data_IF_536953302601
#
_entry.id   IF_536953302601
#
_cell.length_a   1.000
_cell.length_b   1.000
_cell.length_c   1.000
_cell.angle_alpha   90.00
_cell.angle_beta   90.00
_cell.angle_gamma   90.00
#
_symmetry.space_group_name_H-M   'P 1'
#
loop_
_entity.id
_entity.type
_entity.pdbx_description
1 polymer ?
#
# COMPACT_ATOMS: atom_id res chain seq x y z
N UNK A 1 -16.33 4.15 15.43
CA UNK A 1 -15.92 3.41 14.40
C UNK A 1 -15.60 4.87 13.85
N UNK A 2 -14.09 4.28 12.85
CA UNK A 2 -13.34 5.26 11.96
C UNK A 2 -14.41 5.27 10.54
N UNK A 3 -14.72 6.40 10.46
CA UNK A 3 -15.70 6.29 8.89
C UNK A 3 -15.20 7.89 8.28
N UNK A 4 -14.71 7.16 7.20
CA UNK A 4 -13.24 8.64 6.30
C UNK A 4 -14.53 9.34 5.19
N UNK A 5 -14.45 10.40 5.73
CA UNK A 5 -15.47 11.55 4.42
C UNK A 5 -14.75 12.09 3.15
N UNK A 6 -15.40 12.47 2.42
CA UNK A 6 -14.67 13.46 1.35
C UNK A 6 -15.53 14.19 1.19
N UNK A 7 -14.76 15.91 1.21
CA UNK A 7 -15.54 17.04 1.37
C UNK A 7 -15.37 17.66 -0.23
N UNK A 8 -16.04 18.52 -0.85
CA UNK A 8 -15.90 18.54 -2.25
C UNK A 8 -15.96 20.01 -1.88
N UNK A 9 -15.58 20.58 -3.17
CA UNK A 9 -15.28 22.03 -3.50
C UNK A 9 -16.29 22.76 -3.23
N UNK A 10 -17.31 22.43 -3.25
CA UNK A 10 -18.95 22.45 -3.14
C UNK A 10 -19.19 22.89 -1.75
N UNK A 11 -18.38 22.00 -0.58
CA UNK A 11 -18.41 22.14 0.68
C UNK A 11 -19.50 20.85 0.90
N UNK A 12 -19.82 19.73 -0.32
CA UNK A 12 -20.63 18.79 0.15
C UNK A 12 -19.97 17.63 0.71
N UNK A 13 -20.68 17.08 2.01
CA UNK A 13 -19.43 15.86 2.40
C UNK A 13 -20.25 14.41 1.59
N UNK A 14 -19.55 13.53 0.74
CA UNK A 14 -19.53 12.36 0.69
C UNK A 14 -19.18 11.84 1.59
N UNK A 15 -20.24 10.84 2.46
CA UNK A 15 -19.46 9.75 3.31
C UNK A 15 -19.24 8.11 2.53
N UNK A 16 -18.08 7.65 3.23
CA UNK A 16 -17.94 6.24 2.11
C UNK A 16 -19.20 5.16 2.80
N UNK A 17 -19.48 4.52 1.48
CA UNK A 17 -20.09 3.13 2.09
C UNK A 17 -19.07 2.19 2.48
N UNK A 18 -19.59 1.66 3.83
CA UNK A 18 -18.55 -0.03 4.09
C UNK A 18 -19.00 -0.69 3.27
N UNK A 19 -18.39 -1.41 2.63
CA UNK A 19 -18.60 -3.05 1.50
C UNK A 19 -17.44 -4.26 2.35
N UNK A 20 -17.84 -5.24 2.18
CA UNK A 20 -17.37 -6.68 2.25
C UNK A 20 -17.01 -7.13 0.88
N UNK A 21 -16.08 -7.43 0.88
CA UNK A 21 -15.17 -8.61 -0.24
C UNK A 21 -16.16 -9.41 -0.19
N UNK A 22 -17.23 -9.80 -0.03
CA UNK A 22 -17.69 -11.07 -0.43
C UNK A 22 -18.15 -10.65 -1.82
N UNK A 23 -18.11 -11.54 -3.32
CA UNK A 23 -18.51 -11.20 -4.12
C UNK A 23 -19.49 -10.35 -4.68
N UNK A 24 -19.01 -9.57 -5.26
CA UNK A 24 -19.99 -8.26 -5.72
C UNK A 24 -20.59 -8.91 -7.19
N UNK A 25 -21.59 -10.19 -7.03
CA UNK A 25 -22.13 -10.82 -8.25
C UNK A 25 -22.97 -9.15 -8.34
N UNK A 26 -23.19 -9.14 -9.82
CA UNK A 26 -23.29 -7.78 -10.24
C UNK A 26 -25.28 -7.60 -10.06
N UNK A 27 -26.16 -8.63 -9.48
CA UNK A 27 -27.53 -9.18 -9.53
C UNK A 27 -27.87 -8.63 -8.78
N UNK A 28 -27.32 -8.26 -7.40
CA UNK A 28 -28.11 -8.12 -6.05
C UNK A 28 -28.96 -6.54 -5.87
N UNK A 29 -30.49 -6.67 -6.24
CA UNK A 29 -31.32 -5.26 -6.44
C UNK A 29 -30.60 -4.84 -5.02
N UNK A 30 -30.66 -3.22 -4.91
CA UNK A 30 -30.31 -2.12 -3.84
C UNK A 30 -31.14 -1.87 -2.76
N UNK A 31 -31.63 -2.84 -2.70
CA UNK A 31 -32.59 -3.26 -1.25
C UNK A 31 -31.90 -3.42 0.03
N UNK A 32 -30.71 -2.30 0.21
CA UNK A 32 -29.87 -3.48 1.37
C UNK A 32 -30.52 -2.58 2.80
N UNK A 33 -30.99 -2.87 3.43
CA UNK A 33 -31.85 -2.62 4.39
C UNK A 33 -30.89 -2.28 5.69
N UNK A 34 -31.00 -0.64 5.77
CA UNK A 34 -29.64 -0.16 6.43
C UNK A 34 -29.73 -0.45 8.50
N UNK A 35 -30.44 -1.51 8.46
CA UNK A 35 -30.22 -1.78 9.82
C UNK A 35 -29.12 -2.62 10.45
N UNK A 36 -28.39 -3.50 9.25
CA UNK A 36 -27.90 -4.40 9.45
C UNK A 36 -26.14 -4.06 9.62
N UNK A 37 -25.48 -2.81 9.51
CA UNK A 37 -24.56 -2.29 9.34
C UNK A 37 -24.21 -1.80 10.54
N UNK A 38 -24.64 -1.17 11.06
CA UNK A 38 -24.69 -0.55 12.59
C UNK A 38 -23.78 -1.65 13.66
N UNK A 39 -24.79 -2.85 13.64
CA UNK A 39 -24.43 -3.95 14.43
C UNK A 39 -22.46 -4.57 14.84
N UNK A 40 -22.52 -4.32 13.48
CA UNK A 40 -20.73 -5.13 13.14
C UNK A 40 -20.23 -4.27 13.09
N UNK A 41 -20.22 -2.61 13.46
CA UNK A 41 -19.27 -2.06 13.77
C UNK A 41 -18.65 -1.74 15.46
N UNK A 42 -19.81 -2.16 16.39
CA UNK A 42 -19.57 -2.10 17.62
C UNK A 42 -18.51 -2.52 18.26
N UNK A 43 -17.55 -3.04 17.68
CA UNK A 43 -16.36 -3.87 17.94
C UNK A 43 -14.66 -2.62 18.55
N UNK A 44 -14.79 -1.45 18.19
CA UNK A 44 -13.89 -0.56 18.09
C UNK A 44 -14.27 0.15 19.75
N UNK A 45 -13.71 -0.35 20.79
CA UNK A 45 -13.80 0.45 22.10
C UNK A 45 -12.40 0.99 22.33
N UNK A 46 -12.08 2.44 21.90
CA UNK A 46 -10.86 3.14 22.42
C UNK A 46 -11.19 3.77 23.77
N UNK A 47 -10.05 2.94 24.94
CA UNK A 47 -10.38 3.50 26.28
C UNK A 47 -9.65 5.19 26.09
N UNK A 48 -10.32 6.13 26.91
CA UNK A 48 -10.01 7.60 26.86
C UNK A 48 -9.02 8.05 27.80
N UNK A 49 -8.35 6.51 28.33
CA UNK A 49 -7.49 7.17 29.49
C UNK A 49 -5.97 7.70 29.19
N UNK A 50 -6.26 8.75 28.83
CA UNK A 50 -4.89 9.56 28.35
C UNK A 50 -4.91 10.14 27.15
N UNK A 51 -4.00 10.97 26.65
CA UNK A 51 -3.29 11.13 25.41
C UNK A 51 -2.77 10.08 24.51
N UNK A 52 -3.12 9.45 23.94
CA UNK A 52 -2.84 8.76 23.13
C UNK A 52 -2.85 8.77 21.43
N UNK A 53 -1.46 8.79 21.29
CA UNK A 53 -1.60 8.83 19.61
C UNK A 53 -1.36 7.51 18.91
N UNK A 54 -2.30 7.65 17.82
CA UNK A 54 -2.59 6.41 16.92
C UNK A 54 -1.86 6.26 15.82
N UNK A 55 -1.87 5.81 14.97
CA UNK A 55 -0.67 5.90 13.52
C UNK A 55 -2.31 4.66 13.08
N UNK A 56 -3.26 5.28 12.08
CA UNK A 56 -3.75 4.44 11.17
C UNK A 56 -3.06 4.65 9.76
N UNK A 57 -2.88 2.91 8.95
CA UNK A 57 -2.31 3.45 7.84
C UNK A 57 -3.45 2.58 6.85
N UNK A 58 -3.95 3.83 6.09
CA UNK A 58 -4.84 3.06 5.20
C UNK A 58 -4.48 3.62 3.53
N UNK A 59 -5.23 2.79 3.07
CA UNK A 59 -4.85 2.37 1.64
C UNK A 59 -5.82 2.47 0.75
N UNK A 60 -5.90 4.10 0.04
CA UNK A 60 -6.35 4.07 -1.44
C UNK A 60 -6.38 3.68 -2.19
N UNK A 61 -7.11 3.31 -3.26
CA UNK A 61 -7.08 2.40 -4.65
C UNK A 61 -8.38 2.48 -5.32
N UNK A 62 -8.38 2.77 -6.78
CA UNK A 62 -9.42 2.45 -7.64
C UNK A 62 -9.71 1.42 -8.29
N UNK A 63 -10.95 1.06 -8.00
CA UNK A 63 -11.32 -0.36 -8.56
C UNK A 63 -12.61 -0.37 -9.57
N UNK A 64 -13.21 -0.41 -10.37
CA UNK A 64 -14.51 -0.64 -10.50
C UNK A 64 -15.10 1.10 -10.81
N UNK A 65 -14.67 1.79 -10.91
CA UNK A 65 -14.50 3.33 -11.22
C UNK A 65 -15.24 3.80 -9.80
N UNK A 66 -14.78 2.96 -8.81
CA UNK A 66 -15.09 3.82 -7.65
C UNK A 66 -13.38 3.63 -6.71
N UNK A 67 -13.57 4.79 -5.82
CA UNK A 67 -12.17 4.94 -4.83
C UNK A 67 -12.50 3.90 -3.76
N UNK A 68 -11.61 3.10 -3.42
CA UNK A 68 -11.52 2.34 -2.48
C UNK A 68 -10.92 2.85 -1.25
N UNK A 69 -10.73 2.50 0.07
CA UNK A 69 -10.15 2.89 1.43
C UNK A 69 -10.33 1.35 1.80
N UNK A 70 -9.48 1.02 1.75
CA UNK A 70 -9.02 -0.22 2.88
C UNK A 70 -8.02 0.07 4.17
N UNK A 71 -8.36 -0.41 5.21
CA UNK A 71 -7.46 0.17 6.66
C UNK A 71 -7.06 -1.51 6.42
N UNK A 72 -5.90 -1.80 6.11
CA UNK A 72 -5.53 -2.93 7.05
C UNK A 72 -5.57 -3.33 8.13
N UNK A 73 -5.96 -4.54 8.75
CA UNK A 73 -5.64 -5.24 10.26
C UNK A 73 -4.41 -5.08 10.29
N UNK A 74 -3.96 -3.88 11.34
CA UNK A 74 -3.25 -4.03 11.92
C UNK A 74 -2.27 -4.96 13.10
N UNK A 75 -1.54 -5.55 12.57
CA UNK A 75 -1.21 -7.08 13.01
C UNK A 75 -0.44 -6.93 14.43
N UNK A 76 -0.29 -5.49 14.86
CA UNK A 76 0.32 -5.38 16.11
C UNK A 76 -0.51 -4.99 17.10
N UNK A 77 -1.14 -4.07 16.84
CA UNK A 77 -1.85 -2.77 17.99
C UNK A 77 -3.53 -3.56 18.30
N UNK A 78 -3.14 -4.35 19.26
CA UNK A 78 -4.33 -5.43 20.41
C UNK A 78 -5.16 -4.10 20.92
N UNK A 79 -5.35 -2.98 20.63
CA UNK A 79 -6.23 -1.83 20.79
C UNK A 79 -7.30 -1.29 20.27
N UNK A 80 -7.40 -2.19 18.42
CA UNK A 80 -8.36 -1.87 17.95
C UNK A 80 -8.27 -3.44 17.47
N UNK A 81 -10.12 -4.32 18.23
CA UNK A 81 -10.15 -5.48 17.36
C UNK A 81 -10.80 -4.69 16.15
N UNK A 82 -9.87 -5.35 15.34
CA UNK A 82 -9.47 -4.91 14.03
C UNK A 82 -11.26 -5.44 13.21
N UNK A 83 -11.59 -4.34 12.60
CA UNK A 83 -12.50 -4.79 11.27
C UNK A 83 -12.00 -5.84 10.70
N UNK A 84 -12.55 -6.64 10.40
CA UNK A 84 -12.52 -7.51 9.38
C UNK A 84 -11.17 -7.15 8.43
N UNK A 85 -10.32 -7.79 7.54
CA UNK A 85 -10.11 -6.99 6.17
C UNK A 85 -10.36 -7.31 5.16
N UNK A 86 -11.25 -8.10 5.24
CA UNK A 86 -12.61 -7.72 4.11
C UNK A 86 -13.56 -6.81 3.92
N UNK A 87 -13.22 -5.53 4.70
CA UNK A 87 -13.93 -4.44 4.62
C UNK A 87 -13.09 -3.28 4.34
N UNK A 88 -13.73 -2.42 3.13
CA UNK A 88 -13.77 -1.52 2.78
C UNK A 88 -14.15 -0.28 2.59
N UNK A 89 -14.29 0.90 2.86
CA UNK A 89 -15.31 2.02 2.30
C UNK A 89 -15.26 2.05 0.82
N UNK A 90 -16.19 2.24 0.06
CA UNK A 90 -16.46 2.55 -1.28
C UNK A 90 -16.71 4.13 -1.74
N UNK A 91 -16.13 5.04 -2.36
CA UNK A 91 -16.78 6.16 -2.88
C UNK A 91 -16.90 6.32 -4.32
N UNK A 92 -18.00 5.90 -4.97
CA UNK A 92 -18.65 5.63 -6.58
C UNK A 92 -18.63 6.88 -6.65
N UNK A 93 -18.74 6.80 -8.22
CA UNK A 93 -18.87 7.79 -8.97
C UNK A 93 -17.81 9.31 -8.62
N UNK A 94 -16.76 9.37 -8.43
CA UNK A 94 -15.80 10.62 -8.02
C UNK A 94 -15.65 10.78 -9.79
N UNK A 95 -15.46 12.47 -9.63
CA UNK A 95 -15.01 12.83 -10.87
C UNK A 95 -13.45 13.39 -10.83
N UNK A 96 -12.98 13.64 -11.51
CA UNK A 96 -11.29 13.67 -11.40
C UNK A 96 -11.09 15.20 -10.86
N UNK A 97 -11.48 15.62 -9.26
CA UNK A 97 -10.96 16.93 -8.96
C UNK A 97 -10.70 16.77 -7.78
N UNK A 98 -10.42 17.99 -7.06
CA UNK A 98 -9.76 18.25 -5.68
C UNK A 98 -11.01 17.87 -4.66
N UNK A 99 -10.75 16.94 -3.85
CA UNK A 99 -11.24 16.67 -2.55
C UNK A 99 -10.42 16.57 -1.31
N UNK A 100 -11.08 16.64 -0.07
CA UNK A 100 -10.92 16.74 0.72
C UNK A 100 -10.69 15.52 1.83
N UNK A 101 -9.94 15.05 1.81
CA UNK A 101 -10.34 13.49 3.10
C UNK A 101 -9.68 13.62 4.48
N UNK A 102 -10.90 12.98 5.13
CA UNK A 102 -10.91 13.02 6.72
C UNK A 102 -11.31 11.45 7.22
N UNK A 103 -11.16 11.40 8.16
CA UNK A 103 -11.87 10.52 9.57
C UNK A 103 -12.18 10.66 10.57
N UNK A 104 -13.87 10.15 10.64
CA UNK A 104 -14.68 10.49 11.79
C UNK A 104 -14.28 9.71 12.59
N UNK A 105 -14.17 9.94 13.88
CA UNK A 105 -13.94 8.57 15.03
C UNK A 105 -15.36 9.00 16.11
N UNK A 106 -16.75 8.45 15.84
CA UNK A 106 -17.77 8.14 16.76
C UNK A 106 -17.58 7.23 17.85
N UNK A 107 -16.94 8.31 19.10
CA UNK A 107 -16.80 7.96 20.50
C UNK A 107 -18.27 7.71 21.34
N UNK A 108 -19.30 7.83 20.31
CA UNK A 108 -20.44 7.70 21.43
C UNK A 108 -20.62 6.21 21.89
N UNK A 109 -20.63 5.96 22.92
CA UNK A 109 -20.76 4.43 23.45
C UNK A 109 -22.22 4.44 23.17
N UNK A 110 -22.52 3.28 22.18
CA UNK A 110 -23.63 2.43 23.08
C UNK A 110 -24.04 2.30 24.21
N UNK A 111 -24.70 3.20 24.95
CA UNK A 111 -25.39 2.57 26.23
C UNK A 111 -26.36 1.57 25.69
N UNK A 112 -26.04 0.26 25.34
CA UNK A 112 -26.91 -0.83 25.35
C UNK A 112 -27.56 -1.00 26.86
N UNK A 113 -28.36 -0.78 26.96
CA UNK A 113 -28.89 -1.00 28.08
C UNK A 113 -28.76 -2.17 28.86
N UNK A 114 -27.64 -2.39 29.35
CA UNK A 114 -27.01 -3.76 30.35
C UNK A 114 -28.29 -4.03 30.99
N UNK A 115 -29.63 -4.48 30.85
CA UNK A 115 -30.67 -5.06 31.58
C UNK A 115 -30.53 -5.65 33.50
N UNK A 116 -29.63 -4.38 33.70
CA UNK A 116 -29.30 -4.83 35.21
C UNK A 116 -30.47 -5.24 36.12
N UNK A 117 -30.16 -6.56 36.20
CA UNK A 117 -31.11 -7.32 37.43
C UNK A 117 -30.81 -6.21 38.73
N UNK A 118 -32.18 -5.76 39.41
CA UNK A 118 -32.23 -5.31 40.57
C UNK A 118 -30.96 -5.44 41.47
N UNK A 119 -30.22 -4.42 41.47
CA UNK A 119 -29.48 -4.46 42.68
C UNK A 119 -28.95 -2.26 42.65
N UNK A 120 -29.49 -2.07 43.95
CA UNK A 120 -29.37 -0.46 43.89
C UNK A 120 -28.20 -0.42 44.20
N UNK A 121 -27.56 -0.02 43.73
CA UNK A 121 -25.96 0.74 43.79
C UNK A 121 -26.37 2.34 42.82
N UNK A 122 -25.83 3.27 43.55
CA UNK A 122 -25.84 4.45 43.15
C UNK A 122 -25.02 4.90 42.13
N UNK A 123 -25.78 4.52 41.05
CA UNK A 123 -25.24 5.46 39.57
C UNK A 123 -24.75 6.48 39.95
N UNK A 124 -23.71 6.59 39.84
CA UNK A 124 -22.78 7.97 39.41
C UNK A 124 -23.00 8.52 38.11
N UNK A 125 -23.94 9.27 38.15
CA UNK A 125 -24.18 9.93 36.27
C UNK A 125 -22.83 10.50 36.19
N UNK A 126 -22.25 10.05 34.92
CA UNK A 126 -21.21 10.19 34.09
C UNK A 126 -22.01 10.77 32.81
N UNK A 127 -21.82 12.23 32.77
CA UNK A 127 -22.66 12.82 31.54
C UNK A 127 -22.09 12.11 30.29
N UNK A 128 -23.26 12.00 29.89
CA UNK A 128 -22.87 11.38 28.11
C UNK A 128 -22.35 12.05 27.25
N UNK A 129 -20.94 12.68 27.31
CA UNK A 129 -20.22 13.08 26.27
C UNK A 129 -19.70 12.18 25.02
N UNK A 130 -20.54 12.41 23.89
CA UNK A 130 -20.57 11.89 22.87
C UNK A 130 -19.52 12.81 21.90
N UNK A 131 -18.16 13.07 21.83
CA UNK A 131 -17.56 13.53 21.50
C UNK A 131 -17.49 12.93 19.79
N UNK A 132 -17.40 13.52 19.10
CA UNK A 132 -17.38 13.23 18.01
C UNK A 132 -16.05 13.55 17.07
N UNK A 133 -15.19 12.58 17.52
CA UNK A 133 -13.50 13.22 17.09
C UNK A 133 -13.20 13.33 15.57
N UNK A 134 -12.47 14.20 14.69
CA UNK A 134 -12.27 14.18 13.38
C UNK A 134 -10.54 14.38 13.67
N UNK A 135 -10.12 14.06 12.17
CA UNK A 135 -9.20 14.32 11.95
C UNK A 135 -9.05 15.70 10.70
N UNK A 136 -7.84 16.20 10.92
CA UNK A 136 -7.35 17.54 9.84
C UNK A 136 -8.16 16.97 8.62
N UNK A 137 -8.85 17.70 7.52
CA UNK A 137 -8.50 17.79 6.17
C UNK A 137 -7.30 17.76 5.68
N UNK A 138 -7.11 16.86 4.60
CA UNK A 138 -6.10 16.40 3.53
C UNK A 138 -6.55 16.29 2.51
N UNK A 139 -6.06 17.36 1.73
CA UNK A 139 -6.46 17.44 0.01
C UNK A 139 -6.14 15.97 -0.63
N UNK A 140 -6.87 15.38 -1.24
CA UNK A 140 -7.17 13.97 -2.32
C UNK A 140 -7.34 15.07 -4.00
N UNK A 141 -6.02 14.69 -4.94
CA UNK A 141 -6.77 15.16 -5.99
C UNK A 141 -6.86 13.81 -7.00
N UNK A 142 -7.66 13.57 -7.53
CA UNK A 142 -8.06 12.86 -8.02
C UNK A 142 -7.87 13.09 -9.79
N UNK A 143 -7.19 12.41 -10.33
CA UNK A 143 -6.65 12.90 -12.05
C UNK A 143 -7.18 11.98 -12.45
N UNK A 144 -7.65 12.28 -13.97
CA UNK A 144 -7.55 11.74 -14.81
C UNK A 144 -6.40 11.16 -15.68
N UNK A 145 -5.87 9.97 -16.37
CA UNK A 145 -4.61 9.40 -17.06
C UNK A 145 -5.17 10.59 -18.13
N UNK A 146 -4.11 10.79 -18.60
CA UNK A 146 -3.62 11.38 -19.99
C UNK A 146 -4.30 10.48 -21.17
N UNK A 147 -5.82 11.16 -21.90
CA UNK A 147 -6.16 10.18 -22.97
C UNK A 147 -5.29 9.35 -23.94
N UNK A 148 -3.89 10.57 -24.49
CA UNK A 148 -2.98 9.73 -25.52
C UNK A 148 -1.98 8.65 -25.26
N UNK A 149 -1.84 8.49 -23.11
CA UNK A 149 -1.29 7.53 -22.75
C UNK A 149 -1.53 7.16 -21.42
N UNK A 150 -1.82 5.68 -21.15
CA UNK A 150 -2.68 5.02 -20.18
C UNK A 150 -1.47 5.11 -18.98
N UNK A 151 -0.11 5.03 -19.30
CA UNK A 151 0.61 5.19 -18.69
C UNK A 151 1.35 6.28 -17.76
N UNK A 152 0.23 7.29 -18.05
CA UNK A 152 0.76 9.14 -17.82
C UNK A 152 -0.65 9.93 -17.18
N UNK A 153 0.12 10.31 -16.23
CA UNK A 153 -0.28 11.18 -15.07
C UNK A 153 0.09 12.45 -14.95
N UNK A 154 -0.59 13.48 -14.97
CA UNK A 154 0.01 15.35 -14.92
C UNK A 154 -0.91 15.60 -13.36
N UNK A 155 0.12 15.81 -12.45
CA UNK A 155 -0.15 16.65 -11.44
C UNK A 155 0.56 17.59 -11.31
N UNK A 156 -0.41 18.96 -11.48
CA UNK A 156 0.22 20.14 -11.10
C UNK A 156 1.86 20.55 -11.60
N UNK A 157 1.45 20.39 -13.27
CA UNK A 157 2.46 20.46 -14.00
C UNK A 157 3.88 19.93 -14.36
N UNK A 158 3.56 18.67 -13.55
CA UNK A 158 4.68 17.54 -13.38
C UNK A 158 3.77 16.34 -14.08
N UNK A 159 4.56 15.69 -15.09
CA UNK A 159 4.28 14.38 -15.36
C UNK A 159 4.58 13.28 -14.91
N UNK A 160 4.33 12.32 -14.30
CA UNK A 160 4.68 11.15 -14.11
C UNK A 160 4.11 9.89 -15.12
N UNK A 161 5.19 9.07 -15.87
CA UNK A 161 4.71 8.26 -16.88
C UNK A 161 5.35 6.74 -15.92
N UNK A 162 5.12 5.71 -15.76
CA UNK A 162 5.23 4.44 -15.22
C UNK A 162 6.05 3.69 -16.61
N UNK A 163 7.52 3.57 -16.01
CA UNK A 163 7.50 2.78 -17.75
C UNK A 163 8.16 0.97 -17.45
N UNK A 164 7.34 0.09 -17.85
CA UNK A 164 7.61 -1.23 -17.80
C UNK A 164 7.61 -1.83 -19.53
N UNK A 165 8.79 -1.60 -20.36
CA UNK A 165 8.71 -2.10 -21.64
C UNK A 165 8.39 -3.71 -22.15
N UNK A 166 8.42 -4.38 -21.09
CA UNK A 166 8.33 -5.71 -21.58
C UNK A 166 7.18 -5.94 -20.41
N UNK A 167 6.10 -6.26 -20.95
CA UNK A 167 4.91 -6.84 -20.32
C UNK A 167 4.93 -8.73 -20.25
N UNK A 168 5.91 -9.38 -21.16
CA UNK A 168 6.18 -10.64 -20.96
C UNK A 168 7.42 -10.97 -20.90
N UNK A 169 7.04 -11.10 -19.58
CA UNK A 169 8.55 -11.79 -18.63
C UNK A 169 8.91 -13.60 -18.97
N UNK A 170 10.01 -13.64 -19.56
CA UNK A 170 10.32 -15.17 -20.24
C UNK A 170 11.47 -15.25 -19.27
N UNK A 171 10.92 -16.62 -18.25
CA UNK A 171 11.45 -16.86 -17.07
C UNK A 171 13.00 -17.76 -17.56
N UNK A 172 14.10 -17.54 -18.28
CA UNK A 172 15.06 -18.63 -18.52
C UNK A 172 16.21 -18.47 -17.49
N UNK A 173 16.48 -18.03 -16.42
CA UNK A 173 17.32 -17.74 -15.81
C UNK A 173 17.30 -17.42 -14.20
N UNK A 174 17.90 -17.95 -13.00
CA UNK A 174 17.40 -17.76 -11.64
C UNK A 174 17.04 -16.27 -11.68
N UNK A 175 17.72 -15.45 -12.03
CA UNK A 175 17.29 -13.90 -12.00
C UNK A 175 17.05 -13.55 -13.24
N UNK A 176 16.12 -12.51 -13.26
CA UNK A 176 16.31 -11.81 -15.03
C UNK A 176 15.52 -10.43 -14.34
N UNK A 177 16.53 -9.37 -14.55
CA UNK A 177 16.48 -7.92 -14.60
C UNK A 177 15.11 -7.02 -15.58
N UNK A 178 14.03 -6.85 -14.25
CA UNK A 178 12.68 -5.97 -14.80
C UNK A 178 13.50 -4.36 -15.33
N UNK A 179 13.24 -4.28 -16.43
CA UNK A 179 13.31 -2.76 -16.39
C UNK A 179 11.78 -1.65 -16.17
N UNK A 180 12.30 -1.31 -14.90
CA UNK A 180 10.50 -0.85 -14.78
C UNK A 180 11.50 0.56 -13.26
N UNK A 181 10.57 1.69 -13.96
CA UNK A 181 10.67 2.78 -13.80
C UNK A 181 9.54 3.98 -13.77
N UNK A 182 10.02 5.08 -13.31
CA UNK A 182 9.00 6.59 -13.40
C UNK A 182 9.94 7.60 -13.86
N UNK A 183 9.62 7.83 -15.13
CA UNK A 183 9.72 9.13 -15.26
C UNK A 183 9.02 10.04 -15.22
N UNK A 184 9.54 11.17 -14.90
CA UNK A 184 9.16 12.28 -14.01
C UNK A 184 9.59 13.61 -15.05
N UNK A 185 8.48 14.12 -15.51
CA UNK A 185 8.94 15.80 -16.94
C UNK A 185 8.37 16.58 -15.72
N UNK A 186 9.25 17.50 -15.16
CA UNK A 186 8.53 18.77 -14.73
C UNK A 186 7.71 19.82 -16.15
N UNK A 187 7.25 20.26 -15.92
CA UNK A 187 6.12 20.76 -17.03
C UNK A 187 6.20 22.19 -16.69
N UNK A 188 6.48 22.52 -15.18
CA UNK A 188 6.63 24.05 -14.44
C UNK A 188 7.32 24.64 -14.56
N UNK A 189 7.51 26.15 -14.51
CA UNK A 189 7.93 26.85 -15.18
C UNK A 189 9.35 27.32 -13.48
N UNK A 190 9.63 26.37 -12.86
CA UNK A 190 10.33 26.42 -12.02
C UNK A 190 11.19 25.27 -11.74
N UNK A 191 12.13 25.66 -11.34
CA UNK A 191 13.00 23.80 -11.23
C UNK A 191 12.61 23.24 -9.86
N UNK A 192 11.94 21.77 -9.63
CA UNK A 192 11.62 20.98 -9.07
C UNK A 192 12.83 20.10 -8.26
N UNK A 193 13.04 20.07 -6.95
CA UNK A 193 13.49 19.11 -6.59
C UNK A 193 12.78 17.69 -6.42
N UNK A 194 13.05 16.63 -6.47
CA UNK A 194 12.33 15.18 -6.54
C UNK A 194 13.37 14.36 -5.29
N UNK A 195 12.94 13.88 -4.74
CA UNK A 195 13.50 12.85 -3.49
C UNK A 195 14.05 11.58 -4.45
N UNK A 196 15.23 11.11 -4.55
CA UNK A 196 15.48 10.22 -4.97
C UNK A 196 15.32 8.53 -3.95
N UNK A 197 15.37 8.73 -2.89
CA UNK A 197 15.10 8.20 -1.96
C UNK A 197 13.66 8.39 -1.50
N UNK A 198 12.56 9.07 -2.19
CA UNK A 198 11.09 8.71 -2.17
C UNK A 198 10.88 7.60 -1.96
N UNK A 199 9.88 7.15 -1.44
CA UNK A 199 9.04 6.20 -0.86
C UNK A 199 8.31 5.96 -2.28
N UNK A 200 9.09 4.72 -2.65
CA UNK A 200 8.58 3.70 -3.90
C UNK A 200 7.99 2.80 -3.50
N UNK A 201 6.59 2.42 -3.28
CA UNK A 201 5.94 1.73 -2.66
C UNK A 201 5.34 0.78 -4.19
N UNK A 202 5.27 -0.43 -3.84
CA UNK A 202 4.57 -1.62 -4.85
C UNK A 202 3.39 -1.90 -4.30
N UNK A 203 2.38 -1.99 -5.36
CA UNK A 203 1.40 -3.06 -5.11
C UNK A 203 1.17 -4.05 -6.28
N UNK A 204 1.26 -5.54 -6.02
CA UNK A 204 0.82 -6.07 -6.60
C UNK A 204 -0.28 -7.08 -6.77
N UNK A 205 -1.35 -7.32 -7.58
CA UNK A 205 -2.63 -8.40 -8.10
C UNK A 205 -2.30 -9.16 -8.81
N UNK A 206 -2.87 -10.34 -7.96
CA UNK A 206 -3.18 -11.20 -9.09
C UNK A 206 -3.61 -11.47 -10.06
N UNK A 207 -3.85 -12.87 -10.44
CA UNK A 207 -5.01 -13.03 -11.42
C UNK A 207 -5.98 -13.39 -11.11
N UNK A 208 -6.59 -13.85 -9.56
CA UNK A 208 -7.17 -13.80 -9.28
C UNK A 208 -8.20 -12.10 -8.37
N UNK A 209 -7.35 -11.20 -9.06
CA UNK A 209 -7.79 -10.02 -8.61
C UNK A 209 -7.32 -9.94 -7.40
N UNK A 210 -6.91 -10.13 -6.11
CA UNK A 210 -6.18 -10.09 -4.80
C UNK A 210 -4.89 -9.76 -4.67
N UNK A 211 -4.80 -8.88 -3.77
CA UNK A 211 -3.13 -8.70 -3.76
C UNK A 211 -2.81 -9.34 -3.32
N UNK A 212 -1.15 -9.52 -3.64
CA UNK A 212 0.01 -10.62 -2.70
C UNK A 212 0.79 -9.74 -1.96
N UNK A 213 0.54 -9.85 -0.92
CA UNK A 213 1.40 -9.47 0.42
C UNK A 213 2.74 -9.52 0.16
N UNK A 214 3.29 -8.08 0.00
CA UNK A 214 4.94 -8.51 0.05
C UNK A 214 5.51 -8.99 1.05
N UNK A 215 7.11 -9.28 1.34
CA UNK A 215 7.59 -9.45 2.32
C UNK A 215 8.85 -8.13 2.13
N UNK A 216 8.71 -7.44 3.32
CA UNK A 216 10.19 -6.45 3.05
C UNK A 216 11.52 -7.31 4.03
N UNK A 217 12.68 -6.93 3.29
CA UNK A 217 13.76 -7.20 4.11
C UNK A 217 13.71 -6.06 5.66
N UNK A 218 13.70 -7.22 6.64
CA UNK A 218 14.10 -6.59 7.82
C UNK A 218 15.09 -5.08 7.69
N UNK A 219 14.97 -3.81 8.40
CA UNK A 219 15.55 -2.53 8.24
C UNK A 219 17.29 -2.84 8.62
N UNK A 220 18.00 -3.07 7.54
CA UNK A 220 19.35 -3.02 7.79
C UNK A 220 20.06 -2.14 8.96
N UNK A 221 20.96 -2.11 9.21
CA UNK A 221 21.35 -0.73 10.74
C UNK A 221 22.59 -0.12 9.68
N UNK A 222 22.23 0.39 8.80
CA UNK A 222 23.19 1.20 7.66
C UNK A 222 23.06 2.32 8.70
N UNK A 223 24.30 3.73 8.13
CA UNK A 223 24.02 5.00 8.96
C UNK A 223 23.53 5.90 7.34
N UNK A 224 23.06 6.69 7.61
CA UNK A 224 22.46 7.46 6.55
C UNK A 224 23.27 8.21 6.04
N UNK A 225 23.74 8.24 4.22
CA UNK A 225 24.89 9.62 3.76
C UNK A 225 23.40 10.93 4.05
N UNK A 226 23.74 11.29 3.74
CA UNK A 226 22.21 12.90 3.19
C UNK A 226 21.53 12.54 2.16
N UNK A 227 20.10 13.15 2.33
CA UNK A 227 19.26 13.27 1.20
C UNK A 227 19.60 13.39 -0.25
N UNK A 228 19.56 12.06 -1.11
CA UNK A 228 20.04 12.82 -2.85
C UNK A 228 18.37 12.76 -2.73
N UNK A 229 18.91 13.97 -3.80
CA UNK A 229 17.67 14.87 -4.81
C UNK A 229 18.49 14.74 -6.35
N UNK A 230 17.00 14.91 -7.39
CA UNK A 230 17.17 15.09 -8.81
C UNK A 230 16.32 16.56 -8.70
N UNK A 231 16.74 17.79 -8.96
CA UNK A 231 16.86 18.52 -9.48
C UNK A 231 16.29 18.51 -11.07
N UNK A 232 15.14 18.72 -11.36
CA UNK A 232 14.90 18.74 -12.38
C UNK A 232 14.42 19.87 -12.81
N UNK A 233 14.66 20.66 -13.68
CA UNK A 233 14.82 21.94 -14.38
C UNK A 233 13.20 22.03 -15.46
N UNK A 234 12.21 23.24 -15.73
CA UNK A 234 11.42 23.19 -16.59
C UNK A 234 11.85 22.85 -17.81
N UNK A 235 10.47 21.63 -17.99
CA UNK A 235 10.34 21.14 -19.51
C UNK A 235 11.66 20.18 -19.45
N UNK A 236 12.68 19.40 -18.58
CA UNK A 236 13.29 18.75 -18.31
C UNK A 236 12.15 17.48 -18.27
N UNK A 237 13.27 16.29 -18.02
CA UNK A 237 12.68 14.56 -17.41
C UNK A 237 13.69 14.07 -16.65
N UNK A 238 13.24 13.43 -15.55
CA UNK A 238 14.52 12.23 -15.17
C UNK A 238 13.64 10.99 -15.09
N UNK A 239 14.55 9.96 -15.23
CA UNK A 239 14.14 8.65 -14.98
C UNK A 239 14.56 7.95 -13.77
N UNK A 240 13.64 7.29 -13.08
CA UNK A 240 13.99 7.04 -11.68
C UNK A 240 13.70 5.24 -11.95
N UNK A 241 15.20 4.54 -11.67
CA UNK A 241 15.14 3.12 -12.87
C UNK A 241 15.13 2.12 -11.17
N UNK A 242 14.25 1.76 -11.02
CA UNK A 242 13.60 0.88 -9.47
C UNK A 242 14.26 -0.54 -9.67
N UNK A 243 15.14 -0.44 -10.76
CA UNK A 243 16.38 -2.00 -10.28
C UNK A 243 15.51 -3.05 -10.39
N UNK A 244 14.20 -3.01 -10.53
CA UNK A 244 13.62 -4.66 -10.17
C UNK A 244 13.87 -5.92 -10.51
N UNK A 245 13.45 -7.27 -9.83
CA UNK A 245 14.69 -8.24 -10.53
C UNK A 245 13.34 -9.64 -10.04
N UNK A 246 12.92 -10.31 -11.35
CA UNK A 246 12.54 -11.51 -11.21
C UNK A 246 13.45 -12.78 -10.68
N UNK A 247 13.08 -13.39 -9.50
CA UNK A 247 13.97 -14.14 -9.03
C UNK A 247 13.47 -15.49 -9.11
N UNK A 248 14.02 -16.54 -9.36
CA UNK A 248 14.08 -17.79 -8.57
C UNK A 248 14.60 -17.94 -7.50
N UNK A 249 13.64 -18.02 -6.38
CA UNK A 249 14.01 -18.45 -4.96
C UNK A 249 13.55 -20.31 -4.61
N UNK A 250 14.23 -20.37 -3.38
CA UNK A 250 13.64 -21.67 -2.41
C UNK A 250 13.10 -21.32 -0.96
N UNK A 251 11.67 -21.47 -0.73
CA UNK A 251 11.36 -21.15 0.61
C UNK A 251 12.06 -22.46 1.37
N UNK A 252 12.22 -21.77 2.52
CA UNK A 252 13.09 -22.56 3.63
C UNK A 252 12.15 -23.16 4.60
N UNK A 253 11.98 -23.93 4.91
CA UNK A 253 10.99 -24.80 6.00
C UNK A 253 11.65 -24.44 7.19
N UNK A 254 11.28 -23.15 7.66
CA UNK A 254 11.32 -22.97 8.96
C UNK A 254 11.59 -23.77 9.95
N UNK A 255 11.03 -24.66 9.98
CA UNK A 255 11.21 -26.05 11.35
C UNK A 255 12.51 -26.58 10.69
N UNK A 256 12.79 -26.43 9.92
CA UNK A 256 14.10 -26.71 9.56
C UNK A 256 15.49 -26.66 10.33
N UNK A 257 16.18 -26.47 10.92
CA UNK A 257 17.51 -25.91 11.77
C UNK A 257 18.70 -26.18 11.49
N UNK A 258 18.17 -26.68 9.83
CA UNK A 258 19.55 -26.80 8.75
C UNK A 258 19.74 -25.50 8.14
N UNK A 259 20.89 -25.03 7.86
CA UNK A 259 21.49 -24.18 7.08
C UNK A 259 21.93 -25.07 6.04
N UNK A 260 20.87 -25.14 4.81
CA UNK A 260 21.46 -25.86 3.92
C UNK A 260 21.50 -24.85 2.82
N UNK A 261 22.51 -24.53 2.07
CA UNK A 261 23.03 -23.81 0.87
C UNK A 261 22.16 -24.62 -0.28
N UNK A 262 21.39 -24.19 -0.55
CA UNK A 262 21.03 -24.49 -2.51
C UNK A 262 21.45 -23.28 -3.40
N UNK A 263 21.33 -23.80 -4.50
CA UNK A 263 21.47 -23.01 -5.83
C UNK A 263 21.04 -23.67 -7.42
N UNK A 264 20.68 -22.75 -8.00
CA UNK A 264 20.09 -23.52 -9.09
C UNK A 264 21.14 -23.47 -10.21
N UNK A 265 21.53 -24.57 -11.12
CA UNK A 265 22.22 -25.15 -11.79
C UNK A 265 22.00 -24.04 -13.29
N UNK A 266 22.59 -24.30 -14.44
CA UNK A 266 22.48 -24.01 -15.40
C UNK A 266 21.09 -24.19 -15.96
N UNK A 267 20.44 -25.08 -15.93
CA UNK A 267 19.24 -25.52 -16.39
C UNK A 267 18.31 -24.89 -15.62
N UNK A 268 18.04 -24.46 -14.54
CA UNK A 268 17.56 -24.06 -13.34
C UNK A 268 16.47 -25.32 -12.39
N UNK A 269 17.81 -26.47 -12.45
CA UNK A 269 17.64 -27.39 -11.43
C UNK A 269 18.38 -27.29 -10.25
N UNK A 270 17.29 -26.97 -9.37
CA UNK A 270 17.80 -26.74 -7.76
C UNK A 270 18.69 -27.49 -7.21
N UNK A 271 19.87 -27.31 -6.89
CA UNK A 271 20.80 -28.77 -6.29
C UNK A 271 20.88 -27.96 -5.14
N UNK A 272 21.41 -28.95 -4.35
CA UNK A 272 21.86 -29.00 -2.77
C UNK A 272 23.83 -28.85 -3.12
N UNK A 273 24.36 -27.65 -2.21
CA UNK A 273 25.67 -27.83 -2.13
C UNK A 273 25.50 -28.74 -0.89
N UNK A 274 26.09 -29.78 -0.88
CA UNK A 274 26.19 -30.49 0.66
C UNK A 274 27.46 -30.48 0.90
N UNK A 275 26.98 -30.04 2.30
CA UNK A 275 28.08 -30.33 2.87
C UNK A 275 28.63 -32.40 2.82
N UNK A 276 29.65 -33.36 2.80
CA UNK A 276 29.71 -34.49 2.68
C UNK A 276 29.09 -35.76 4.02
N UNK A 277 28.14 -34.63 4.84
CA UNK A 277 28.27 -35.98 6.31
C UNK A 277 27.08 -35.63 6.57
N UNK A 278 25.74 -35.42 5.97
CA UNK A 278 24.31 -35.36 6.22
C UNK A 278 23.91 -36.80 5.32
N UNK A 279 24.14 -37.72 6.00
CA UNK A 279 23.22 -38.71 5.55
C UNK A 279 21.73 -38.98 6.64
N UNK A 280 20.66 -38.62 5.64
CA UNK A 280 19.09 -38.96 6.01
C UNK A 280 18.47 -38.13 5.44
N UNK A 281 18.48 -36.75 5.42
CA UNK A 281 17.24 -36.15 5.14
C UNK A 281 17.04 -36.06 4.10
N UNK A 282 15.92 -35.87 3.08
CA UNK A 282 15.54 -35.36 1.62
C UNK A 282 14.81 -34.09 1.79
N UNK A 283 15.12 -33.30 2.13
CA UNK A 283 14.48 -32.14 2.01
C UNK A 283 14.06 -31.81 0.28
N UNK A 284 12.90 -31.17 0.36
CA UNK A 284 12.20 -30.81 -0.66
C UNK A 284 11.76 -29.44 -0.95
N UNK A 285 12.94 -28.58 -1.52
CA UNK A 285 12.04 -27.60 -1.41
C UNK A 285 11.64 -27.27 -2.27
N UNK A 286 10.66 -26.27 -1.57
CA UNK A 286 9.87 -25.70 -2.35
C UNK A 286 10.07 -24.18 -3.56
N UNK A 287 10.55 -24.84 -4.65
CA UNK A 287 10.73 -23.02 -5.72
C UNK A 287 9.62 -22.73 -6.12
N UNK A 288 9.71 -21.38 -6.06
CA UNK A 288 9.05 -19.96 -6.21
C UNK A 288 9.37 -19.11 -6.89
N UNK A 289 8.77 -18.22 -7.84
CA UNK A 289 9.19 -17.00 -8.25
C UNK A 289 8.61 -15.74 -7.64
N UNK A 290 9.44 -14.71 -7.07
CA UNK A 290 9.57 -13.82 -6.98
C UNK A 290 9.74 -12.81 -7.52
N UNK A 291 8.92 -11.30 -7.22
CA UNK A 291 9.32 -10.39 -7.72
C UNK A 291 9.66 -9.22 -6.90
N UNK A 292 11.08 -8.44 -6.69
CA UNK A 292 12.17 -8.18 -5.61
C UNK A 292 11.88 -6.75 -6.24
N UNK A 293 10.92 -5.78 -5.76
CA UNK A 293 10.93 -4.18 -5.97
C UNK A 293 11.71 -3.49 -4.78
N UNK A 294 12.45 -2.88 -4.75
CA UNK A 294 13.16 -2.01 -4.03
C UNK A 294 12.21 -1.14 -3.35
N UNK A 295 12.18 -1.02 -1.89
CA UNK A 295 11.59 -0.25 -1.03
C UNK A 295 12.97 0.24 -0.54
N UNK A 296 12.58 1.83 -0.71
CA UNK A 296 13.72 2.49 -0.29
C UNK A 296 12.38 3.15 0.76
N UNK A 297 11.50 3.14 1.50
CA UNK A 297 10.47 3.73 1.72
C UNK A 297 10.41 3.65 3.27
N UNK A 298 10.52 1.97 4.05
CA UNK A 298 10.87 1.48 4.98
C UNK A 298 11.77 1.37 6.04
N UNK A 299 12.62 1.99 5.21
CA UNK A 299 14.54 1.76 5.70
C UNK A 299 14.19 4.12 6.13
N UNK A 300 14.09 3.97 6.99
CA UNK A 300 13.90 5.45 7.83
C UNK A 300 15.61 5.86 7.99
N UNK A 301 16.50 6.13 7.11
CA UNK A 301 17.35 6.58 7.48
C UNK A 301 18.68 4.95 7.42
N UNK A 302 18.52 4.51 7.09
CA UNK A 302 19.87 3.48 6.87
C UNK A 302 19.52 2.82 5.59
N UNK A 303 20.93 2.80 4.92
CA UNK A 303 21.56 2.87 3.54
C UNK A 303 21.38 1.07 3.03
N UNK A 304 20.28 0.55 3.50
CA UNK A 304 20.34 -0.72 3.09
C UNK A 304 19.68 -0.19 1.57
N UNK A 305 19.60 -1.27 0.68
CA UNK A 305 18.44 -1.35 -0.22
C UNK A 305 17.52 -2.62 -0.45
N UNK A 306 17.03 -2.55 0.90
CA UNK A 306 15.52 -3.49 1.23
C UNK A 306 14.79 -3.57 -0.38
N UNK A 307 14.57 -4.72 -0.22
CA UNK A 307 13.10 -4.92 -1.49
C UNK A 307 11.98 -5.07 -0.61
N UNK A 308 10.63 -4.94 -1.34
CA UNK A 308 9.88 -6.17 -1.68
C UNK A 308 10.02 -6.97 -2.35
N UNK A 309 9.19 -8.31 -1.62
CA UNK A 309 9.78 -9.28 -2.37
C UNK A 309 7.92 -9.81 -2.44
N UNK A 310 7.53 -9.90 -3.92
CA UNK A 310 6.24 -10.67 -3.67
C UNK A 310 6.30 -12.05 -4.25
N UNK A 311 5.87 -12.87 -3.57
CA UNK A 311 6.11 -14.13 -3.69
C UNK A 311 5.01 -14.73 -3.73
N UNK A 312 5.81 -16.40 -4.50
CA UNK A 312 4.36 -17.58 -4.70
C UNK A 312 3.89 -16.71 -6.01
N UNK A 313 4.84 -16.70 -6.70
CA UNK A 313 4.33 -15.50 -8.31
C UNK A 313 4.29 -17.38 -9.29
N UNK A 314 2.93 -17.66 -10.19
CA UNK A 314 2.70 -18.90 -11.02
C UNK A 314 3.13 -18.33 -12.58
N UNK A 315 3.66 -19.27 -12.74
CA UNK A 315 3.78 -19.67 -14.36
C UNK A 315 2.70 -19.38 -15.24
N UNK A 316 2.32 -18.87 -16.25
CA UNK A 316 1.14 -18.57 -16.68
C UNK A 316 -0.10 -17.69 -16.70
N UNK A 317 0.62 -17.18 -14.86
CA UNK A 317 -0.64 -15.78 -14.67
C UNK A 317 -0.11 -14.68 -15.04
N UNK A 318 -1.54 -13.71 -15.11
CA UNK A 318 -1.44 -12.50 -15.35
C UNK A 318 -0.85 -11.85 -13.80
N UNK A 319 -0.53 -10.74 -14.05
CA UNK A 319 -0.61 -9.64 -12.83
C UNK A 319 -0.48 -8.15 -13.01
N UNK A 320 -1.24 -7.45 -12.38
CA UNK A 320 -1.28 -6.29 -12.25
C UNK A 320 -0.54 -5.89 -11.37
N UNK A 321 0.86 -4.50 -11.55
CA UNK A 321 1.62 -3.65 -10.55
C UNK A 321 1.01 -2.53 -10.44
N UNK A 322 0.90 -1.74 -9.45
CA UNK A 322 0.70 -0.29 -9.47
C UNK A 322 2.25 0.17 -8.57
N UNK A 323 2.97 1.10 -9.23
CA UNK A 323 4.08 1.89 -8.32
C UNK A 323 3.30 3.20 -7.93
N UNK A 324 3.75 3.04 -6.23
CA UNK A 324 3.26 4.74 -5.68
C UNK A 324 4.41 5.41 -5.33
N UNK A 325 4.84 6.52 -5.79
CA UNK A 325 5.81 7.44 -5.91
C UNK A 325 4.98 8.21 -4.36
N UNK A 326 5.87 8.50 -2.88
CA UNK A 326 5.34 9.00 -2.12
C UNK A 326 6.53 9.72 -1.65
N UNK A 327 6.53 10.83 -0.98
CA UNK A 327 7.01 11.62 -0.26
C UNK A 327 7.39 11.73 1.13
N UNK A 328 8.02 11.10 2.15
CA UNK A 328 7.80 11.34 3.59
C UNK A 328 8.18 12.66 4.01
N UNK A 329 7.28 12.56 5.23
CA UNK A 329 6.74 13.71 5.96
C UNK A 329 8.40 14.75 6.74
N UNK A 330 9.50 13.65 6.67
CA UNK A 330 10.73 13.85 6.63
C UNK A 330 11.52 15.06 5.59
N UNK A 331 11.03 14.70 4.07
CA UNK A 331 11.33 15.13 3.17
C UNK A 331 10.97 17.05 3.42
N UNK A 332 9.74 16.80 3.96
CA UNK A 332 8.99 18.33 3.94
C UNK A 332 9.64 19.12 4.79
N UNK A 333 10.25 18.73 5.84
CA UNK A 333 10.76 19.59 6.69
C UNK A 333 11.93 20.38 5.84
N UNK A 334 12.61 19.58 5.22
CA UNK A 334 13.72 20.03 4.31
C UNK A 334 13.45 21.45 3.51
N UNK A 335 12.42 21.31 3.09
CA UNK A 335 12.02 22.36 2.48
C UNK A 335 12.47 23.65 3.15
N UNK A 336 12.14 23.84 4.16
CA UNK A 336 12.66 24.79 5.68
C UNK A 336 14.26 25.41 4.91
N UNK A 337 15.24 24.43 5.02
CA UNK A 337 16.69 24.51 4.46
C UNK A 337 17.06 24.89 2.93
N UNK A 338 16.61 24.72 2.13
CA UNK A 338 16.56 24.70 0.74
C UNK A 338 15.55 25.57 -0.09
N UNK A 339 16.76 26.49 -0.67
CA UNK A 339 16.19 27.60 -1.62
C UNK A 339 14.95 27.43 -2.84
N UNK A 340 15.26 25.90 -3.06
CA UNK A 340 14.93 25.52 -4.22
C UNK A 340 13.26 25.10 -3.63
N UNK A 341 12.19 24.92 -4.16
CA UNK A 341 10.48 24.24 -3.85
C UNK A 341 10.90 22.33 -4.18
N UNK A 342 10.64 21.83 -3.41
CA UNK A 342 10.58 20.08 -2.61
C UNK A 342 9.27 19.88 -3.31
N UNK A 343 9.03 18.64 -4.64
CA UNK A 343 7.90 18.49 -5.09
C UNK A 343 7.73 17.78 -3.55
N UNK A 344 6.24 17.48 -3.08
CA UNK A 344 5.85 16.92 -2.49
C UNK A 344 4.48 16.75 -2.43
N UNK A 345 4.22 15.14 -2.62
CA UNK A 345 2.92 14.91 -2.67
C UNK A 345 3.22 13.38 -3.13
N UNK A 346 1.86 12.91 -3.23
CA UNK A 346 1.80 11.09 -3.29
C UNK A 346 1.29 11.05 -4.65
N UNK A 347 1.72 9.98 -5.35
CA UNK A 347 1.34 9.95 -6.25
C UNK A 347 0.94 8.34 -6.86
N UNK A 348 -0.43 7.73 -6.84
CA UNK A 348 -0.13 6.44 -7.33
C UNK A 348 -0.12 6.01 -8.62
N UNK A 349 0.50 5.55 -9.48
CA UNK A 349 0.82 4.93 -10.93
C UNK A 349 -0.35 4.35 -11.51
N UNK A 350 -0.74 4.60 -12.94
CA UNK A 350 -1.31 3.54 -13.44
C UNK A 350 -0.86 2.12 -13.49
N UNK A 351 -2.05 1.33 -13.67
CA UNK A 351 -1.38 0.07 -13.59
C UNK A 351 -0.60 -0.54 -14.67
N UNK A 352 0.16 -1.55 -14.48
CA UNK A 352 0.76 -2.28 -15.77
C UNK A 352 0.53 -3.41 -15.39
N UNK A 353 0.52 -4.10 -16.61
CA UNK A 353 0.19 -5.91 -16.78
C UNK A 353 1.31 -6.39 -16.76
N UNK A 354 1.80 -7.46 -16.53
CA UNK A 354 2.67 -8.36 -17.32
C UNK A 354 2.11 -9.86 -17.14
N UNK A 355 2.87 -10.72 -17.75
CA UNK A 355 2.79 -11.96 -17.95
C UNK A 355 3.89 -12.54 -17.79
N UNK A 356 3.43 -14.00 -16.70
CA UNK A 356 5.18 -15.10 -16.76
C UNK A 356 4.83 -15.69 -17.22
N UNK A 357 5.30 -16.20 -18.59
CA UNK A 357 6.08 -17.22 -19.17
C UNK A 357 6.86 -18.26 -18.80
N UNK A 358 7.02 -19.40 -19.22
CA UNK A 358 7.66 -20.74 -19.24
C UNK A 358 8.92 -20.76 -20.47
N UNK A 359 9.75 -20.08 -20.96
CA UNK A 359 10.54 -20.95 -21.73
C UNK A 359 10.80 -22.08 -22.11
#
# INVERSE_FOLDING_TARGET
PLIPELLTSDGQIIQGRLVTEELITNTQPNNLTEGDQTKKLENCKIRVEGRRSFYLTARLFWRDSSLQLAIPSSPNSGLINSVDSNYFWCFDRLEAKIYQLRFVLNTARETTPVLESKIEQEETVWGDCSEILSTPWLNLHLVQPLVTDEHTIEVDGVTFKIEMPNSIFRISKSETRVKLGIHITNNTSMTLRFYQKASIEAILIGDDGKEINSQSDPPGRGRSKEPEYYSVKPGKSVFLNLESMLLWSYKEDPSTNIQETWYFDKSLTLRRRSSEHQHGFQLKPKVQIQLAVPNKTRHRFNEGNGFDYFSDLKVGASYQLQVIYCVSDGARNLESRVLEKIWTGWIAMPFVEFHLVKL
#
